data_IF_186871742120
#
_entry.id   IF_186871742120
#
_cell.length_a   1.000
_cell.length_b   1.000
_cell.length_c   1.000
_cell.angle_alpha   90.00
_cell.angle_beta   90.00
_cell.angle_gamma   90.00
#
_symmetry.space_group_name_H-M   'P 1'
#
loop_
_entity.id
_entity.type
_entity.pdbx_description
1 polymer ?
#
# COMPACT_ATOMS: atom_id res chain seq x y z
N UNK A 1 -61.10 -55.53 -26.75
CA UNK A 1 -61.19 -54.91 -25.65
C UNK A 1 -60.33 -55.54 -24.42
N UNK A 2 -59.45 -54.85 -24.51
CA UNK A 2 -58.92 -53.39 -23.99
C UNK A 2 -57.46 -53.16 -23.25
N UNK A 3 -56.73 -52.64 -23.56
CA UNK A 3 -55.17 -52.78 -22.55
C UNK A 3 -55.49 -52.12 -21.08
N UNK A 4 -54.20 -52.46 -20.31
CA UNK A 4 -53.26 -51.35 -19.82
C UNK A 4 -52.38 -52.33 -18.58
N UNK A 5 -50.79 -51.96 -19.31
CA UNK A 5 -49.80 -51.71 -18.57
C UNK A 5 -49.78 -51.21 -17.34
N UNK A 6 -48.69 -52.00 -16.69
CA UNK A 6 -48.50 -51.55 -15.89
C UNK A 6 -46.58 -51.82 -15.85
N UNK A 7 -46.26 -50.89 -16.55
CA UNK A 7 -44.44 -50.58 -16.79
C UNK A 7 -44.46 -49.42 -15.31
N UNK A 8 -44.34 -50.22 -14.44
CA UNK A 8 -43.34 -48.75 -13.21
C UNK A 8 -42.43 -48.38 -13.58
N UNK A 9 -42.33 -47.31 -14.18
CA UNK A 9 -41.14 -46.23 -14.47
C UNK A 9 -40.21 -46.03 -13.44
N UNK A 10 -38.73 -46.41 -13.75
CA UNK A 10 -37.27 -46.35 -13.56
C UNK A 10 -37.35 -45.03 -13.84
N UNK A 11 -38.28 -44.07 -12.55
CA UNK A 11 -37.19 -42.47 -12.43
C UNK A 11 -36.36 -42.43 -11.72
N UNK A 12 -35.12 -42.09 -12.67
CA UNK A 12 -34.63 -41.52 -11.82
C UNK A 12 -34.08 -41.16 -10.97
N UNK A 13 -32.81 -42.32 -10.35
CA UNK A 13 -31.47 -41.77 -10.05
C UNK A 13 -30.60 -41.26 -10.73
N UNK A 14 -30.96 -39.86 -10.63
CA UNK A 14 -29.51 -39.02 -10.83
C UNK A 14 -28.84 -39.16 -10.31
N UNK A 15 -28.16 -40.30 -10.14
CA UNK A 15 -26.66 -39.93 -8.91
C UNK A 15 -25.25 -39.14 -9.85
N UNK A 16 -25.30 -38.38 -9.63
CA UNK A 16 -23.89 -37.53 -9.94
C UNK A 16 -24.17 -36.14 -9.37
N UNK A 17 -22.69 -35.85 -9.03
CA UNK A 17 -22.55 -34.27 -8.89
C UNK A 17 -23.40 -33.93 -10.16
N UNK A 18 -23.47 -32.14 -10.00
CA UNK A 18 -23.89 -31.51 -11.24
C UNK A 18 -22.59 -30.51 -11.59
N UNK A 19 -22.60 -30.13 -12.81
CA UNK A 19 -21.27 -29.53 -13.23
C UNK A 19 -21.24 -28.53 -12.46
N UNK A 20 -22.02 -27.89 -11.78
CA UNK A 20 -21.64 -26.91 -11.30
C UNK A 20 -21.00 -26.88 -9.89
N UNK A 21 -20.98 -28.25 -9.18
CA UNK A 21 -20.53 -28.93 -8.27
C UNK A 21 -18.98 -29.49 -8.54
N UNK A 22 -18.87 -30.04 -9.50
CA UNK A 22 -17.68 -30.42 -10.52
C UNK A 22 -16.63 -29.48 -10.16
N UNK A 23 -17.19 -28.26 -11.28
CA UNK A 23 -16.46 -27.22 -10.86
C UNK A 23 -15.92 -26.45 -9.74
N UNK A 24 -16.62 -26.44 -8.60
CA UNK A 24 -16.40 -25.99 -7.35
C UNK A 24 -15.15 -26.29 -6.58
N UNK A 25 -15.87 -27.97 -7.11
CA UNK A 25 -14.39 -29.02 -6.76
C UNK A 25 -13.78 -28.78 -6.85
N UNK A 26 -13.12 -28.41 -8.44
CA UNK A 26 -12.28 -28.68 -9.19
C UNK A 26 -11.05 -27.60 -9.07
N UNK A 27 -12.25 -26.19 -8.52
CA UNK A 27 -11.54 -24.47 -8.13
C UNK A 27 -11.32 -24.55 -6.80
N UNK A 28 -11.33 -25.09 -5.67
CA UNK A 28 -11.25 -25.32 -4.48
C UNK A 28 -9.60 -26.71 -4.71
N UNK A 29 -9.71 -27.30 -5.58
CA UNK A 29 -8.20 -28.20 -5.49
C UNK A 29 -7.63 -27.37 -6.71
N UNK A 30 -7.45 -26.55 -7.14
CA UNK A 30 -6.30 -25.53 -7.58
C UNK A 30 -5.89 -24.76 -6.48
N UNK A 31 -7.12 -23.92 -5.98
CA UNK A 31 -6.96 -22.96 -4.44
C UNK A 31 -6.00 -23.84 -3.59
N UNK A 32 -6.38 -25.38 -3.00
CA UNK A 32 -5.62 -25.36 -1.73
C UNK A 32 -4.05 -26.12 -2.32
N UNK A 33 -3.83 -26.67 -3.98
CA UNK A 33 -2.51 -27.10 -4.54
C UNK A 33 -1.83 -25.82 -4.55
N UNK A 34 -2.29 -24.26 -4.83
CA UNK A 34 -1.80 -23.64 -4.86
C UNK A 34 -1.30 -23.13 -3.58
N UNK A 35 -2.05 -23.00 -2.72
CA UNK A 35 -1.73 -22.93 -1.17
C UNK A 35 -0.24 -23.33 -0.56
N UNK A 36 -0.42 -24.87 -0.85
CA UNK A 36 0.61 -26.03 -0.62
C UNK A 36 2.02 -25.51 -1.27
N UNK A 37 1.76 -24.75 -2.69
CA UNK A 37 3.40 -24.94 -3.16
C UNK A 37 3.45 -23.53 -2.51
N UNK A 38 2.93 -22.49 -2.55
CA UNK A 38 3.73 -20.98 -1.71
C UNK A 38 3.05 -21.03 -0.42
N UNK A 39 3.30 -22.37 0.65
CA UNK A 39 3.38 -22.75 1.92
C UNK A 39 4.42 -22.18 2.70
N UNK A 40 5.67 -22.77 2.34
CA UNK A 40 6.99 -22.03 2.74
C UNK A 40 7.68 -20.89 2.38
N UNK A 41 6.89 -20.27 1.75
CA UNK A 41 7.40 -18.90 0.75
C UNK A 41 6.12 -17.55 1.89
N UNK A 42 5.29 -18.08 2.01
CA UNK A 42 4.18 -17.17 2.15
C UNK A 42 4.41 -16.58 3.50
N UNK A 43 5.09 -16.67 4.89
CA UNK A 43 5.24 -15.47 5.80
C UNK A 43 6.31 -14.72 5.39
N UNK A 44 7.23 -15.04 4.59
CA UNK A 44 8.56 -14.06 3.86
C UNK A 44 7.65 -12.91 3.06
N UNK A 45 7.04 -13.21 2.19
CA UNK A 45 6.39 -12.75 1.22
C UNK A 45 5.13 -12.18 2.69
N UNK A 46 4.63 -12.08 2.87
CA UNK A 46 3.67 -11.29 3.93
C UNK A 46 4.42 -10.47 4.72
N UNK A 47 5.12 -10.51 5.12
CA UNK A 47 6.64 -9.86 5.67
C UNK A 47 6.87 -8.98 4.90
N UNK A 48 7.63 -9.27 4.21
CA UNK A 48 8.10 -8.21 2.87
C UNK A 48 7.25 -7.31 2.47
N UNK A 49 6.12 -7.43 2.24
CA UNK A 49 4.82 -6.99 1.92
C UNK A 49 4.48 -5.49 2.58
N UNK A 50 4.41 -6.13 3.78
CA UNK A 50 3.87 -4.85 5.20
C UNK A 50 5.05 -3.81 5.25
N UNK A 51 6.21 -4.25 5.23
CA UNK A 51 7.17 -3.44 5.13
C UNK A 51 8.13 -2.91 4.22
N UNK A 52 7.25 -3.39 3.06
CA UNK A 52 7.57 -2.47 1.74
C UNK A 52 6.45 -1.64 1.96
N UNK A 53 4.99 -1.72 2.39
CA UNK A 53 3.68 -0.92 2.45
C UNK A 53 4.16 0.65 3.52
N UNK A 54 4.59 -0.10 4.74
CA UNK A 54 4.97 0.77 5.63
C UNK A 54 6.20 1.89 5.45
N UNK A 55 6.82 0.94 4.80
CA UNK A 55 7.98 2.13 4.43
C UNK A 55 7.45 2.80 3.20
N UNK A 56 6.79 2.53 2.34
CA UNK A 56 6.18 3.68 1.37
C UNK A 56 5.12 4.49 1.87
N UNK A 57 4.13 4.32 2.63
CA UNK A 57 3.37 5.31 3.77
C UNK A 57 4.51 6.56 4.20
N UNK A 58 5.43 5.73 4.91
CA UNK A 58 5.96 6.63 5.65
C UNK A 58 7.18 7.43 4.60
N UNK A 59 7.55 7.04 3.45
CA UNK A 59 7.97 7.71 2.42
C UNK A 59 6.96 9.12 1.99
N UNK A 60 5.96 8.37 1.85
CA UNK A 60 4.79 9.80 1.12
C UNK A 60 4.47 11.11 2.77
N UNK A 61 4.47 10.23 3.66
CA UNK A 61 3.97 11.13 4.63
C UNK A 61 5.37 12.07 5.50
N UNK A 62 6.87 12.21 4.60
CA UNK A 62 8.03 12.74 4.70
C UNK A 62 7.95 14.05 4.45
N UNK A 63 8.01 15.36 5.23
CA UNK A 63 7.76 16.33 4.80
C UNK A 63 9.02 17.21 5.21
N UNK A 64 9.40 18.17 3.79
CA UNK A 64 10.70 19.12 4.13
C UNK A 64 10.54 19.82 5.43
N UNK A 65 11.50 19.43 6.13
CA UNK A 65 12.25 20.56 6.74
C UNK A 65 12.72 21.42 6.96
N UNK A 66 12.41 23.04 6.72
CA UNK A 66 13.16 24.31 6.70
C UNK A 66 13.43 24.86 7.59
N UNK A 67 14.76 25.13 7.41
CA UNK A 67 15.66 25.81 8.30
C UNK A 67 14.85 27.03 8.88
N UNK A 68 15.23 27.76 10.45
CA UNK A 68 14.78 28.76 10.62
C UNK A 68 14.95 30.13 9.98
N UNK A 69 14.12 30.72 9.23
CA UNK A 69 14.73 31.89 8.76
C UNK A 69 14.61 33.10 9.81
N UNK A 70 15.80 34.31 9.41
CA UNK A 70 15.87 35.14 10.75
C UNK A 70 14.91 35.71 11.22
N UNK A 71 15.47 36.37 12.24
CA UNK A 71 14.38 36.87 13.44
C UNK A 71 14.07 38.10 12.73
N UNK A 72 12.57 38.80 12.70
CA UNK A 72 12.21 39.56 12.22
C UNK A 72 12.72 40.90 13.30
N UNK A 73 12.75 41.84 12.82
CA UNK A 73 12.73 43.42 13.54
C UNK A 73 11.92 43.42 14.61
N UNK A 74 12.48 43.79 15.78
CA UNK A 74 11.45 43.85 16.86
C UNK A 74 10.73 45.38 16.65
N UNK A 75 9.82 45.71 16.35
CA UNK A 75 9.09 47.20 16.58
C UNK A 75 9.57 47.89 17.58
N UNK A 76 9.46 47.46 18.75
CA UNK A 76 9.68 48.30 19.87
C UNK A 76 11.17 49.02 20.13
N UNK A 77 12.04 48.06 19.69
CA UNK A 77 13.86 48.07 19.84
C UNK A 77 13.80 49.01 18.74
N UNK A 78 13.08 48.59 17.25
CA UNK A 78 13.22 49.85 16.09
C UNK A 78 12.67 51.11 16.49
N UNK A 79 11.67 50.95 17.34
CA UNK A 79 11.09 52.67 17.70
C UNK A 79 11.80 53.08 18.44
N UNK A 80 13.20 52.73 19.30
CA UNK A 80 14.07 53.29 20.10
C UNK A 80 15.67 53.94 19.33
N UNK A 81 15.48 53.82 17.76
CA UNK A 81 16.54 53.89 17.18
C UNK A 81 16.89 55.39 16.32
N UNK A 82 17.45 55.74 16.09
CA UNK A 82 17.45 56.81 15.29
C UNK A 82 17.39 56.37 13.79
N UNK A 83 16.82 57.30 12.71
CA UNK A 83 16.33 56.94 11.50
C UNK A 83 17.33 56.05 10.46
N UNK A 84 18.19 56.42 10.98
CA UNK A 84 19.65 56.22 10.07
C UNK A 84 19.91 54.67 10.52
N UNK A 85 19.74 54.21 11.84
CA UNK A 85 20.25 53.35 12.14
C UNK A 85 18.71 52.16 12.05
N UNK A 86 17.45 52.66 12.14
CA UNK A 86 16.64 51.89 11.74
C UNK A 86 16.65 51.38 10.13
N UNK A 87 17.05 52.48 9.34
CA UNK A 87 17.20 51.54 7.76
C UNK A 87 18.71 50.83 7.53
N UNK A 88 19.92 50.93 9.03
CA UNK A 88 20.78 50.08 8.57
C UNK A 88 20.26 48.97 9.42
N UNK A 89 19.37 48.25 10.08
CA UNK A 89 19.66 46.87 10.67
C UNK A 89 18.02 46.78 9.42
N UNK A 90 17.29 47.57 8.55
CA UNK A 90 16.52 46.86 7.83
C UNK A 90 17.26 45.83 6.81
N UNK A 91 17.98 47.11 5.99
CA UNK A 91 18.89 46.68 5.07
C UNK A 91 19.98 45.62 5.39
N UNK A 92 19.89 45.05 7.34
CA UNK A 92 20.89 43.82 7.34
C UNK A 92 19.69 42.81 7.17
N UNK A 93 19.04 43.08 7.58
CA UNK A 93 17.63 42.08 7.75
C UNK A 93 17.26 41.71 6.64
N UNK A 94 16.80 42.39 5.52
CA UNK A 94 16.62 41.84 4.40
C UNK A 94 17.40 41.57 3.45
N UNK A 95 19.12 41.50 3.59
CA UNK A 95 19.74 40.88 3.11
C UNK A 95 20.02 39.47 3.61
N UNK A 96 19.98 39.47 4.66
CA UNK A 96 19.85 38.38 5.29
C UNK A 96 18.94 37.21 5.06
N UNK A 97 17.80 37.87 4.96
CA UNK A 97 16.46 37.18 4.44
C UNK A 97 16.74 36.62 2.76
N UNK A 98 17.24 37.22 2.09
CA UNK A 98 17.38 37.44 0.96
C UNK A 98 18.24 36.39 0.97
N UNK A 99 19.38 35.93 1.63
CA UNK A 99 20.52 34.99 1.38
C UNK A 99 19.93 33.64 1.76
N UNK A 100 18.84 33.74 3.13
CA UNK A 100 18.08 32.52 3.57
C UNK A 100 17.16 32.07 2.73
N UNK A 101 16.44 32.97 1.87
CA UNK A 101 15.34 32.05 0.59
C UNK A 101 16.02 31.67 -0.19
N UNK A 102 17.19 32.03 -0.59
CA UNK A 102 18.06 31.68 -1.86
C UNK A 102 18.40 30.39 -1.28
N UNK A 103 19.18 30.02 0.00
CA UNK A 103 19.37 28.93 0.11
C UNK A 103 18.48 27.97 0.92
N UNK A 104 17.30 28.06 1.15
CA UNK A 104 16.29 27.12 1.33
C UNK A 104 15.72 26.78 -0.03
N UNK A 105 15.40 27.92 -1.01
CA UNK A 105 14.82 27.12 -2.10
C UNK A 105 15.96 26.23 -2.76
N UNK A 106 17.52 26.29 -2.81
CA UNK A 106 18.11 25.29 -3.24
C UNK A 106 18.27 24.10 -1.98
N UNK A 107 18.03 23.98 -1.03
CA UNK A 107 17.95 22.81 0.00
C UNK A 107 16.70 22.60 -0.69
N UNK A 108 15.34 22.73 -0.53
CA UNK A 108 14.26 22.30 -1.08
C UNK A 108 14.30 21.15 -2.34
N UNK A 109 15.26 22.32 -2.63
CA UNK A 109 15.40 21.51 -4.67
C UNK A 109 15.57 20.18 -4.36
N UNK A 110 16.81 20.48 -3.25
CA UNK A 110 17.84 19.17 -3.96
C UNK A 110 17.28 18.18 -2.65
N UNK A 111 16.46 18.72 -1.55
CA UNK A 111 15.52 17.57 -0.99
C UNK A 111 14.25 16.93 -1.87
N UNK A 112 13.73 17.60 -2.51
CA UNK A 112 12.43 17.57 -3.46
C UNK A 112 13.45 16.29 -4.05
N UNK A 113 14.35 16.44 -4.94
CA UNK A 113 14.84 15.33 -6.19
C UNK A 113 14.71 14.29 -5.30
N UNK A 114 15.85 14.08 -4.28
CA UNK A 114 16.03 13.00 -3.55
C UNK A 114 14.78 12.18 -2.95
N UNK A 115 13.69 12.74 -2.54
CA UNK A 115 12.71 12.44 -2.08
C UNK A 115 11.88 11.52 -2.91
N UNK A 116 12.09 12.76 -4.48
CA UNK A 116 11.65 12.19 -5.62
C UNK A 116 12.08 10.20 -6.09
N UNK A 117 13.00 10.62 -6.34
CA UNK A 117 13.53 9.03 -6.90
C UNK A 117 13.56 7.93 -5.41
N UNK A 118 13.89 8.50 -4.08
CA UNK A 118 13.53 7.62 -2.83
C UNK A 118 11.62 6.93 -3.02
N UNK A 119 10.56 7.76 -3.47
CA UNK A 119 9.72 7.65 -3.38
C UNK A 119 9.06 6.79 -4.80
N UNK A 120 9.97 6.76 -5.86
CA UNK A 120 9.77 5.72 -7.26
C UNK A 120 10.38 4.45 -6.89
N UNK A 121 11.21 4.16 -5.95
CA UNK A 121 12.06 2.86 -5.33
C UNK A 121 11.35 2.82 -4.16
N UNK A 122 10.40 2.94 -3.64
CA UNK A 122 9.55 2.41 -2.19
C UNK A 122 8.42 2.14 -3.31
N UNK A 123 7.93 2.65 -4.45
CA UNK A 123 6.70 2.67 -4.58
C UNK A 123 6.88 1.54 -5.97
N UNK A 124 8.31 1.27 -6.27
CA UNK A 124 8.59 -0.21 -7.08
C UNK A 124 8.42 -1.36 -6.29
N UNK A 125 9.23 -1.39 -5.14
CA UNK A 125 9.54 -2.00 -4.09
C UNK A 125 8.15 -2.55 -3.64
N UNK A 126 7.00 -1.64 -3.34
CA UNK A 126 5.80 -2.21 -3.16
C UNK A 126 5.15 -2.73 -4.37
N UNK A 127 5.28 -2.42 -5.59
CA UNK A 127 4.13 -2.59 -6.06
C UNK A 127 5.04 -4.26 -6.94
N UNK A 128 6.54 -4.33 -6.32
CA UNK A 128 6.84 -6.17 -6.41
C UNK A 128 6.33 -7.18 -5.73
N UNK A 129 6.42 -6.52 -3.99
CA UNK A 129 5.70 -7.76 -3.13
C UNK A 129 4.33 -7.23 -3.71
N UNK A 130 3.07 -6.32 -3.53
CA UNK A 130 2.39 -6.68 -3.98
C UNK A 130 2.51 -7.28 -5.35
N UNK A 131 2.43 -7.44 -6.47
CA UNK A 131 2.45 -8.73 -7.61
C UNK A 131 2.56 -9.51 -6.86
N UNK A 132 3.80 -10.22 -6.15
CA UNK A 132 3.96 -11.37 -5.37
C UNK A 132 3.22 -12.21 -4.92
N UNK A 133 2.61 -11.29 -4.18
CA UNK A 133 1.34 -11.71 -3.41
C UNK A 133 -0.12 -12.07 -3.95
N UNK A 134 -0.24 -11.24 -5.17
CA UNK A 134 -1.00 -11.62 -6.11
C UNK A 134 -1.14 -12.88 -7.28
N UNK A 135 0.49 -13.01 -7.23
CA UNK A 135 0.54 -14.38 -8.23
C UNK A 135 0.19 -15.66 -7.42
N UNK A 136 0.22 -15.47 -5.57
CA UNK A 136 -0.38 -16.54 -4.84
C UNK A 136 -1.44 -16.33 -4.78
N UNK A 137 -2.24 -15.44 -4.35
CA UNK A 137 -3.71 -15.38 -4.67
C UNK A 137 -3.75 -14.09 -4.53
N UNK A 138 -4.75 -13.42 -5.50
CA UNK A 138 -5.43 -12.32 -5.32
C UNK A 138 -6.17 -11.59 -3.99
N UNK A 139 -6.62 -12.66 -3.49
CA UNK A 139 -8.00 -12.60 -2.06
C UNK A 139 -7.28 -12.08 -1.01
N UNK A 140 -5.94 -12.15 -0.86
CA UNK A 140 -4.80 -11.88 0.13
C UNK A 140 -4.60 -10.51 0.26
N UNK A 141 -4.88 -9.75 -0.68
CA UNK A 141 -5.13 -8.05 -0.87
C UNK A 141 -6.98 -7.73 -0.43
N UNK A 142 -6.43 -6.34 0.25
CA UNK A 142 -8.10 -5.56 -0.25
C UNK A 142 -7.96 -5.11 -0.92
N UNK A 143 -9.01 -3.78 -1.08
CA UNK A 143 -9.37 -2.96 -2.25
C UNK A 143 -8.96 -1.49 -2.38
N UNK A 144 -7.79 -1.57 -1.21
CA UNK A 144 -7.24 -0.02 -0.77
C UNK A 144 -6.56 0.46 -1.24
N UNK A 145 -5.86 1.84 -1.57
CA UNK A 145 -4.67 2.25 -2.19
C UNK A 145 -4.11 3.04 -1.38
N UNK A 146 -2.66 2.35 -1.16
CA UNK A 146 -2.37 1.23 -1.12
C UNK A 146 -2.76 0.21 -0.56
N UNK A 147 -2.99 -0.92 -1.13
CA UNK A 147 -3.90 -2.33 -0.81
C UNK A 147 -3.18 -2.49 0.48
N UNK A 148 -3.83 -3.65 1.74
CA UNK A 148 -3.61 -3.69 2.97
C UNK A 148 -3.82 -5.58 2.76
N UNK A 149 -3.15 -6.01 3.82
CA UNK A 149 -3.37 -7.82 4.13
C UNK A 149 -4.78 -7.75 4.15
N UNK A 150 -6.08 -8.79 3.64
CA UNK A 150 -6.71 -9.25 3.84
C UNK A 150 -6.69 -10.20 4.95
N UNK A 151 -7.15 -9.63 6.05
CA UNK A 151 -7.09 -11.20 7.44
C UNK A 151 -7.44 -12.26 7.21
N UNK A 152 -9.02 -12.36 6.84
CA UNK A 152 -9.21 -13.78 6.59
C UNK A 152 -8.57 -14.80 5.68
N UNK A 153 -8.53 -13.86 4.52
CA UNK A 153 -7.50 -14.87 3.53
C UNK A 153 -6.07 -15.11 4.01
N UNK A 154 -5.69 -14.01 4.37
CA UNK A 154 -3.91 -14.85 5.53
C UNK A 154 -4.46 -15.64 5.84
N UNK A 155 -5.26 -15.49 7.21
CA UNK A 155 -5.63 -16.63 7.99
C UNK A 155 -5.86 -18.27 7.15
N UNK A 156 -6.62 -18.18 5.90
CA UNK A 156 -6.43 -19.63 5.22
C UNK A 156 -5.60 -20.06 4.63
N UNK A 157 -4.58 -19.09 4.22
CA UNK A 157 -3.46 -19.44 3.21
C UNK A 157 -2.50 -19.67 4.14
N UNK A 158 -2.24 -19.08 4.98
CA UNK A 158 -1.14 -19.73 5.95
C UNK A 158 -1.72 -21.19 6.67
N UNK A 159 -3.00 -21.44 7.21
CA UNK A 159 -3.18 -22.88 6.82
C UNK A 159 -2.88 -23.78 6.06
N UNK A 160 -3.29 -23.43 4.80
CA UNK A 160 -3.77 -24.87 3.90
C UNK A 160 -4.55 -25.80 3.87
N UNK A 161 -5.47 -25.94 5.19
CA UNK A 161 -6.51 -26.84 5.39
C UNK A 161 -7.33 -27.12 4.43
N UNK A 162 -7.71 -28.14 3.43
CA UNK A 162 -9.20 -28.08 2.60
C UNK A 162 -10.28 -27.58 3.73
N UNK A 163 -10.42 -27.28 4.48
CA UNK A 163 -11.65 -26.80 5.31
C UNK A 163 -11.77 -25.38 5.25
N UNK A 164 -10.51 -24.45 5.40
CA UNK A 164 -10.52 -23.11 5.02
C UNK A 164 -10.97 -22.96 3.60
N UNK A 165 -10.60 -23.80 2.45
CA UNK A 165 -11.31 -23.27 1.06
C UNK A 165 -12.79 -23.88 0.75
N UNK A 166 -13.80 -24.21 1.70
CA UNK A 166 -15.04 -24.79 1.46
C UNK A 166 -15.91 -23.62 0.92
#
# INVERSE_FOLDING_TARGET
MGALLGLSLLAGCQWGPTEAQRRQAAERQRALAQCQRHQAALPQLLARFEADRLGLLARKAEVYPASPAPRPLDPDEQSRLTIYDQQSEQEQYDQALALWQEREQRRRGAWEARQAVRLQEAEQAFRRAEAALRQVSPELLDSGTPPNLQRDAVGRYRSCRPEAFR
#
